data_IF_359773402837
#
_entry.id   IF_359773402837
#
_cell.length_a   1.000
_cell.length_b   1.000
_cell.length_c   1.000
_cell.angle_alpha   90.00
_cell.angle_beta   90.00
_cell.angle_gamma   90.00
#
_symmetry.space_group_name_H-M   'P 1'
#
loop_
_entity.id
_entity.type
_entity.pdbx_description
1 polymer ?
#
# COMPACT_ATOMS: atom_id res chain seq x y z
N UNK A 1 -45.58 8.66 9.96
CA UNK A 1 -44.99 8.36 8.28
C UNK A 1 -43.32 7.70 8.54
N UNK A 2 -43.66 6.68 8.46
CA UNK A 2 -42.38 5.76 8.30
C UNK A 2 -41.48 6.04 6.97
N UNK A 3 -40.30 6.77 6.66
CA UNK A 3 -40.06 6.95 5.49
C UNK A 3 -39.23 6.19 5.06
N UNK A 4 -39.96 5.55 3.91
CA UNK A 4 -39.55 4.29 3.41
C UNK A 4 -38.38 4.74 2.29
N UNK A 5 -37.05 5.25 2.88
CA UNK A 5 -36.34 5.94 1.02
C UNK A 5 -35.78 4.55 0.22
N UNK A 6 -36.05 4.59 -0.94
CA UNK A 6 -34.83 3.53 -1.73
C UNK A 6 -33.58 3.45 -1.21
N UNK A 7 -33.29 2.32 -1.01
CA UNK A 7 -31.48 2.14 -1.09
C UNK A 7 -31.30 2.41 -1.85
N UNK A 8 -29.98 3.23 -1.59
CA UNK A 8 -29.07 3.60 -3.19
C UNK A 8 -27.64 2.79 -2.75
N UNK A 9 -27.68 2.17 -4.21
CA UNK A 9 -26.15 1.28 -4.16
C UNK A 9 -25.05 1.91 -3.85
N UNK A 10 -23.86 1.38 -3.18
CA UNK A 10 -22.82 2.04 -2.67
C UNK A 10 -21.83 2.66 -4.47
N UNK A 11 -21.66 3.34 -4.78
CA UNK A 11 -20.91 4.01 -5.73
C UNK A 11 -19.46 3.02 -5.09
N UNK A 12 -19.07 2.47 -6.17
CA UNK A 12 -17.34 1.65 -6.42
C UNK A 12 -16.53 2.73 -6.37
N UNK A 13 -15.12 2.12 -5.98
CA UNK A 13 -14.02 3.04 -6.42
C UNK A 13 -13.95 2.41 -8.03
N UNK A 14 -13.05 3.43 -8.26
CA UNK A 14 -12.40 3.34 -9.97
C UNK A 14 -11.17 2.47 -9.53
N UNK A 15 -10.39 2.62 -8.83
CA UNK A 15 -8.93 2.38 -9.06
C UNK A 15 -9.28 1.37 -7.89
N UNK A 16 -9.96 0.74 -6.53
CA UNK A 16 -9.84 -0.10 -5.90
C UNK A 16 -11.11 -1.10 -6.49
N UNK A 17 -11.10 -2.04 -6.93
CA UNK A 17 -11.95 -2.98 -6.71
C UNK A 17 -12.13 -3.75 -5.14
N UNK A 18 -13.75 -5.27 -4.95
CA UNK A 18 -14.19 -5.10 -3.73
C UNK A 18 -12.47 -5.85 -2.85
N UNK A 19 -11.90 -6.75 -3.28
CA UNK A 19 -10.92 -7.34 -3.38
C UNK A 19 -9.94 -6.45 -3.00
N UNK A 20 -9.22 -5.80 -3.34
CA UNK A 20 -8.45 -4.38 -2.62
C UNK A 20 -8.75 -3.66 -1.76
N UNK A 21 -10.13 -3.79 -1.43
CA UNK A 21 -10.46 -2.51 -0.58
C UNK A 21 -11.11 -3.79 0.75
N UNK A 22 -11.01 -5.29 0.09
CA UNK A 22 -11.30 -5.87 1.64
C UNK A 22 -9.86 -6.21 2.11
N UNK A 23 -8.65 -6.06 1.62
CA UNK A 23 -7.34 -6.35 1.91
C UNK A 23 -6.96 -5.00 2.74
N UNK A 24 -7.24 -3.88 2.39
CA UNK A 24 -6.62 -2.27 3.29
C UNK A 24 -7.83 -2.68 4.06
N UNK A 25 -8.74 -3.20 4.42
CA UNK A 25 -9.73 -3.25 5.38
C UNK A 25 -8.86 -4.07 6.35
N UNK A 26 -8.28 -5.39 6.18
CA UNK A 26 -8.09 -6.81 6.37
C UNK A 26 -6.85 -5.66 7.02
N UNK A 27 -5.71 -5.66 6.54
CA UNK A 27 -4.58 -4.80 6.63
C UNK A 27 -4.85 -3.66 8.21
N UNK A 28 -5.96 -2.86 7.90
CA UNK A 28 -5.98 -1.92 8.67
C UNK A 28 -6.43 -2.26 9.90
N UNK A 29 -7.07 -3.61 10.42
CA UNK A 29 -7.63 -4.33 11.20
C UNK A 29 -6.52 -4.60 12.53
N UNK A 30 -5.40 -5.45 11.27
CA UNK A 30 -4.71 -6.47 11.98
C UNK A 30 -3.34 -5.86 12.13
N UNK A 31 -2.91 -4.85 11.42
CA UNK A 31 -1.74 -4.41 10.89
C UNK A 31 -0.59 -5.21 10.17
N UNK A 32 -1.54 -6.46 9.35
CA UNK A 32 -0.83 -7.99 8.55
C UNK A 32 -1.17 -7.34 7.74
N UNK A 33 0.18 -7.45 6.43
CA UNK A 33 -0.14 -7.73 5.33
C UNK A 33 -0.18 -9.22 5.29
N UNK A 34 -0.66 -9.71 3.99
CA UNK A 34 -0.86 -10.84 3.59
C UNK A 34 0.03 -11.36 3.44
N UNK A 35 0.63 -13.10 3.40
CA UNK A 35 1.69 -13.26 2.61
C UNK A 35 1.18 -14.41 1.91
N UNK A 36 1.24 -14.07 0.18
CA UNK A 36 0.63 -14.65 -0.44
C UNK A 36 1.35 -15.77 -1.22
N UNK A 37 1.42 -17.18 -2.11
CA UNK A 37 2.01 -17.89 -2.82
C UNK A 37 1.19 -18.12 -4.27
N UNK A 38 2.14 -17.71 -5.10
CA UNK A 38 1.97 -17.63 -6.21
C UNK A 38 1.88 -16.37 -7.14
N UNK A 39 2.47 -15.88 -7.68
CA UNK A 39 2.55 -14.63 -8.89
C UNK A 39 1.03 -13.75 -8.94
N UNK A 40 1.25 -12.66 -9.97
CA UNK A 40 -0.06 -12.28 -10.09
C UNK A 40 -0.98 -12.88 -10.77
N UNK A 41 -2.07 -12.82 -10.36
CA UNK A 41 -2.81 -13.74 -11.05
C UNK A 41 -4.21 -13.35 -11.87
N UNK A 42 -3.41 -12.02 -12.14
CA UNK A 42 -4.05 -10.54 -13.24
C UNK A 42 -3.44 -9.61 -13.63
N UNK A 43 -3.95 -8.94 -14.75
CA UNK A 43 -3.24 -7.75 -15.14
C UNK A 43 -2.65 -6.56 -14.55
N UNK A 44 -1.48 -5.81 -14.71
CA UNK A 44 -1.06 -4.87 -14.47
C UNK A 44 0.27 -3.83 -15.19
N UNK A 45 -0.31 -2.65 -15.32
CA UNK A 45 0.69 -1.68 -15.03
C UNK A 45 0.28 -0.53 -14.63
N UNK A 46 0.81 0.10 -12.96
CA UNK A 46 0.54 1.15 -11.97
C UNK A 46 1.73 1.02 -11.42
N UNK A 47 1.99 1.93 -10.42
CA UNK A 47 2.95 1.50 -9.61
C UNK A 47 4.09 0.52 -9.72
N UNK A 48 3.31 -1.15 -10.18
CA UNK A 48 3.80 -2.07 -10.32
C UNK A 48 4.40 -2.52 -12.08
N UNK A 49 5.26 -1.55 -12.38
CA UNK A 49 6.12 -1.29 -13.44
C UNK A 49 7.60 -1.36 -12.60
N UNK A 50 7.52 -0.96 -11.49
CA UNK A 50 9.13 -0.71 -10.85
C UNK A 50 9.48 -2.23 -10.11
N UNK A 51 10.62 -2.35 -11.13
CA UNK A 51 11.19 -3.81 -10.74
C UNK A 51 11.78 -2.99 -9.58
N UNK A 52 11.75 -3.62 -8.29
CA UNK A 52 12.64 -3.53 -6.52
C UNK A 52 13.94 -4.13 -7.32
N UNK A 53 15.15 -3.81 -7.43
CA UNK A 53 16.24 -4.45 -7.30
C UNK A 53 16.55 -4.54 -5.78
N UNK A 54 16.15 -5.95 -5.41
CA UNK A 54 17.16 -6.75 -4.31
C UNK A 54 18.98 -6.61 -4.32
N UNK A 55 19.88 -6.33 -3.24
CA UNK A 55 20.32 -6.45 -2.91
C UNK A 55 20.96 -7.28 -2.53
N UNK A 56 22.32 -7.88 -3.00
CA UNK A 56 22.95 -9.54 -3.14
C UNK A 56 24.05 -9.32 -2.69
N UNK A 57 25.81 -9.69 -4.21
CA UNK A 57 26.82 -9.89 -3.90
C UNK A 57 27.35 -9.38 -3.31
N UNK A 58 27.23 -7.65 -3.80
CA UNK A 58 28.24 -6.54 -3.22
C UNK A 58 27.18 -6.31 -1.64
N UNK A 59 26.24 -6.31 -1.38
CA UNK A 59 25.74 -5.70 0.11
C UNK A 59 24.54 -6.69 0.83
N UNK A 60 24.67 -7.16 2.10
CA UNK A 60 23.89 -8.24 2.34
C UNK A 60 22.80 -7.44 3.07
N UNK A 61 21.80 -8.01 2.29
CA UNK A 61 20.08 -7.14 2.88
C UNK A 61 19.87 -7.40 4.19
N UNK A 62 19.49 -5.86 4.98
CA UNK A 62 18.99 -6.03 6.39
C UNK A 62 18.09 -6.67 6.85
N UNK A 63 18.13 -7.60 7.98
CA UNK A 63 16.66 -8.33 8.29
C UNK A 63 15.81 -7.51 8.90
N UNK A 64 14.71 -6.93 8.59
CA UNK A 64 13.43 -6.54 9.21
C UNK A 64 13.08 -6.46 10.04
N UNK A 65 13.15 -7.78 10.85
CA UNK A 65 12.65 -8.00 12.35
C UNK A 65 13.97 -7.77 13.38
N UNK A 66 15.15 -8.02 12.91
CA UNK A 66 16.38 -7.89 14.00
C UNK A 66 16.94 -6.64 13.79
N UNK A 67 17.04 -6.11 12.81
CA UNK A 67 17.50 -4.81 12.38
C UNK A 67 16.93 -3.81 11.71
N UNK A 68 17.14 -2.04 12.30
CA UNK A 68 15.92 -0.87 12.28
C UNK A 68 16.64 -0.49 11.38
N UNK A 69 15.66 0.39 10.43
CA UNK A 69 15.89 0.95 9.21
C UNK A 69 14.90 2.17 9.92
N UNK A 70 15.78 3.10 9.42
CA UNK A 70 15.53 4.81 9.49
C UNK A 70 14.48 4.99 8.55
N UNK A 71 13.29 5.62 9.23
CA UNK A 71 12.15 6.20 8.13
C UNK A 71 12.25 7.43 8.32
N UNK A 72 12.91 8.29 8.99
CA UNK A 72 12.96 9.75 8.96
C UNK A 72 12.98 10.50 7.99
N UNK A 73 11.76 11.41 7.98
CA UNK A 73 11.92 12.08 6.66
C UNK A 73 11.86 13.74 6.96
N UNK A 74 12.44 14.52 6.64
CA UNK A 74 13.18 15.90 6.46
C UNK A 74 12.39 16.63 4.92
N UNK A 75 11.34 17.76 5.23
CA UNK A 75 10.89 18.43 4.24
C UNK A 75 11.70 19.90 4.81
N UNK A 76 11.92 20.14 3.63
CA UNK A 76 12.31 21.40 3.07
C UNK A 76 14.23 21.32 3.29
N UNK A 77 15.07 20.83 3.92
CA UNK A 77 16.23 21.05 4.36
C UNK A 77 17.20 21.39 3.87
N UNK A 78 17.20 21.00 2.69
CA UNK A 78 17.68 21.76 1.29
C UNK A 78 17.87 23.71 1.01
N UNK A 79 16.64 23.84 0.44
CA UNK A 79 16.48 24.88 -0.25
C UNK A 79 14.18 25.69 -0.34
N UNK A 80 13.85 24.91 0.64
CA UNK A 80 12.72 25.26 0.51
C UNK A 80 11.86 26.51 1.34
N UNK A 81 11.73 27.18 0.46
CA UNK A 81 11.14 28.79 0.83
C UNK A 81 9.70 28.23 2.19
N UNK A 82 9.08 27.53 1.30
CA UNK A 82 7.66 26.89 2.19
C UNK A 82 7.50 26.00 2.00
N UNK A 83 8.00 23.98 2.84
CA UNK A 83 7.97 22.92 2.69
C UNK A 83 6.49 22.43 2.78
N UNK A 84 5.68 23.05 2.47
CA UNK A 84 4.25 22.50 3.23
C UNK A 84 3.19 23.45 2.52
#
# INVERSE_FOLDING_TARGET
>A
MSYDNPPTHPRKSATFDDYALSEIRRAAATGIYDIRGGGAKRKVPHFDDLLFMGASMSRYPLEGYREKCSTSVVLGDRFAERPL
#
